data_IF_512454148757
#
_entry.id   IF_512454148757
#
_cell.length_a   1.000
_cell.length_b   1.000
_cell.length_c   1.000
_cell.angle_alpha   90.00
_cell.angle_beta   90.00
_cell.angle_gamma   90.00
#
_symmetry.space_group_name_H-M   'P 1'
#
loop_
_entity.id
_entity.type
_entity.pdbx_description
1 polymer ?
#
# COMPACT_ATOMS: atom_id res chain seq x y z
N UNK A 1 9.23 3.16 13.37
CA UNK A 1 10.07 1.91 14.03
C UNK A 1 11.36 2.04 14.80
N UNK A 2 12.08 3.29 14.86
CA UNK A 2 12.84 3.17 16.21
C UNK A 2 12.28 3.28 17.50
N UNK A 3 10.98 4.06 17.56
CA UNK A 3 10.00 4.81 18.90
C UNK A 3 9.02 3.03 19.86
N UNK A 4 8.77 2.71 18.74
CA UNK A 4 8.11 1.25 18.70
C UNK A 4 9.16 -0.04 19.34
N UNK A 5 9.95 -0.57 18.60
CA UNK A 5 11.01 -0.92 18.84
C UNK A 5 11.71 -0.66 20.50
N UNK A 6 11.90 0.86 20.72
CA UNK A 6 12.19 1.45 22.37
C UNK A 6 11.39 1.69 22.78
N UNK A 7 10.17 1.57 23.01
CA UNK A 7 8.94 1.60 23.93
C UNK A 7 8.29 2.75 24.07
N UNK A 8 8.47 3.60 23.39
CA UNK A 8 8.41 5.11 23.58
C UNK A 8 6.67 5.34 23.43
N UNK A 9 6.50 5.18 24.62
CA UNK A 9 4.75 4.82 24.76
C UNK A 9 4.47 6.77 24.98
N UNK A 10 5.17 7.73 25.38
CA UNK A 10 4.84 9.15 24.73
C UNK A 10 3.76 9.25 23.59
N UNK A 11 3.88 8.57 22.78
CA UNK A 11 3.24 8.67 21.81
C UNK A 11 1.85 8.08 21.77
N UNK A 12 0.61 8.56 21.82
CA UNK A 12 -0.55 7.83 21.65
C UNK A 12 -0.41 6.21 21.04
N UNK A 13 -0.03 6.89 19.50
CA UNK A 13 -0.27 5.39 19.07
C UNK A 13 1.10 4.04 19.26
N UNK A 14 1.77 4.46 20.21
CA UNK A 14 2.64 3.79 20.53
C UNK A 14 2.13 2.98 21.78
N UNK A 15 1.75 3.55 22.60
CA UNK A 15 0.74 3.34 23.74
C UNK A 15 -0.14 2.37 23.52
N UNK A 16 -1.32 3.12 22.18
CA UNK A 16 -1.83 1.97 22.29
C UNK A 16 -2.09 0.63 21.44
N UNK A 17 -0.91 0.22 20.52
CA UNK A 17 -0.73 -0.62 19.90
C UNK A 17 0.75 -1.61 20.31
N UNK A 18 1.72 -1.20 21.16
CA UNK A 18 2.43 -1.96 21.37
C UNK A 18 2.26 -2.24 23.08
N UNK A 19 3.13 -3.07 23.69
CA UNK A 19 3.34 -3.43 25.06
C UNK A 19 4.66 -3.84 25.32
N UNK A 20 5.90 -4.12 26.75
CA UNK A 20 7.30 -4.47 26.44
C UNK A 20 7.10 -5.79 26.50
N UNK A 21 6.14 -6.91 26.46
CA UNK A 21 6.39 -8.15 26.10
C UNK A 21 6.07 -8.74 25.11
N UNK A 22 5.25 -7.70 24.71
CA UNK A 22 5.35 -8.28 22.62
C UNK A 22 6.43 -8.43 22.30
N UNK A 23 6.51 -9.80 21.57
CA UNK A 23 7.45 -10.09 20.60
C UNK A 23 7.76 -9.08 19.64
N UNK A 24 9.07 -9.05 18.88
CA UNK A 24 9.76 -8.34 18.32
C UNK A 24 8.53 -8.19 16.88
N UNK A 25 8.34 -9.52 16.43
CA UNK A 25 7.16 -9.42 14.84
C UNK A 25 5.97 -8.55 15.10
N UNK A 26 5.26 -8.34 16.04
CA UNK A 26 4.48 -7.87 16.45
C UNK A 26 4.49 -6.61 17.28
N UNK A 27 5.56 -6.16 17.35
CA UNK A 27 6.00 -5.20 17.81
C UNK A 27 6.08 -3.90 16.19
N UNK A 28 6.64 -5.09 15.35
CA UNK A 28 6.34 -4.62 14.42
C UNK A 28 5.33 -4.16 13.51
N UNK A 29 4.33 -5.34 13.25
CA UNK A 29 2.94 -5.17 13.04
C UNK A 29 2.05 -4.00 13.62
N UNK A 30 2.58 -3.29 14.86
CA UNK A 30 2.34 -1.92 15.17
C UNK A 30 2.28 -0.64 13.96
N UNK A 31 3.00 -0.88 13.04
CA UNK A 31 3.14 0.14 12.18
C UNK A 31 1.89 0.21 11.51
N UNK A 32 1.29 -1.24 11.10
CA UNK A 32 0.04 -1.04 10.34
C UNK A 32 -0.75 -1.65 10.56
N UNK A 33 -0.86 -2.05 12.17
CA UNK A 33 -2.30 -2.39 12.78
C UNK A 33 -3.37 -1.33 13.39
N UNK A 34 -3.16 0.16 13.22
CA UNK A 34 -4.18 0.77 13.34
C UNK A 34 -4.33 1.65 11.97
N UNK A 35 -5.35 2.51 12.11
CA UNK A 35 -5.25 3.71 10.97
C UNK A 35 -4.74 4.63 10.67
N UNK A 36 -3.56 5.21 12.11
CA UNK A 36 -2.68 6.06 11.63
C UNK A 36 -1.44 5.60 11.58
N UNK A 37 -0.72 4.40 12.07
CA UNK A 37 0.25 3.96 11.67
C UNK A 37 -0.11 3.34 9.82
N UNK A 38 -1.25 3.04 9.51
CA UNK A 38 -1.21 2.03 8.35
C UNK A 38 -1.23 3.31 7.42
N UNK A 39 -1.75 4.46 7.56
CA UNK A 39 -1.90 5.79 6.45
C UNK A 39 -0.30 5.84 6.04
N UNK A 40 0.42 6.59 7.55
CA UNK A 40 2.06 6.68 6.86
C UNK A 40 2.40 5.41 6.19
N UNK A 41 2.08 4.22 7.14
CA UNK A 41 2.91 3.24 6.49
C UNK A 41 3.13 3.04 5.16
N UNK A 42 1.34 3.86 4.33
CA UNK A 42 0.67 3.67 2.91
C UNK A 42 1.67 4.97 2.25
N UNK A 43 1.85 6.02 3.06
CA UNK A 43 2.81 7.36 2.63
C UNK A 43 4.11 6.89 2.18
N UNK A 44 5.10 6.23 3.06
CA UNK A 44 6.21 6.04 3.07
C UNK A 44 6.08 5.20 1.78
N UNK A 45 5.47 3.87 1.32
CA UNK A 45 5.76 2.90 0.50
C UNK A 45 5.06 4.03 -0.79
N UNK A 46 4.21 4.83 -0.73
CA UNK A 46 4.01 5.87 -1.95
C UNK A 46 5.03 6.48 -2.58
N UNK A 47 5.28 6.93 -1.42
CA UNK A 47 6.91 8.24 -1.54
C UNK A 47 7.76 7.78 -2.66
N UNK A 48 8.43 6.11 -1.57
CA UNK A 48 9.51 5.41 -2.35
C UNK A 48 9.05 5.03 -3.31
N UNK A 49 8.13 4.28 -3.95
CA UNK A 49 7.46 3.53 -5.21
C UNK A 49 7.25 4.91 -6.14
N UNK A 50 6.67 6.38 -6.24
CA UNK A 50 6.90 6.92 -6.88
C UNK A 50 8.44 7.99 -6.87
N UNK A 51 9.50 8.06 -5.89
CA UNK A 51 10.63 8.34 -6.19
C UNK A 51 11.38 7.22 -7.08
N UNK A 52 11.44 5.85 -6.56
CA UNK A 52 11.26 5.07 -7.73
C UNK A 52 11.26 4.81 -9.30
N UNK A 53 10.00 5.22 -9.53
CA UNK A 53 9.35 5.22 -10.84
C UNK A 53 10.02 6.22 -11.98
N UNK A 54 10.24 7.40 -10.61
CA UNK A 54 10.60 8.80 -11.22
C UNK A 54 12.14 8.52 -12.17
N UNK A 55 12.73 7.95 -10.64
CA UNK A 55 14.17 7.84 -11.21
C UNK A 55 14.39 6.82 -12.35
N UNK A 56 13.59 5.89 -12.64
CA UNK A 56 14.00 4.44 -14.07
C UNK A 56 13.11 5.49 -14.46
N UNK A 57 12.65 6.27 -14.72
CA UNK A 57 11.78 6.82 -16.34
C UNK A 57 12.59 8.27 -16.32
N UNK A 58 13.25 8.88 -15.36
CA UNK A 58 13.63 10.65 -15.56
C UNK A 58 14.25 10.86 -17.23
N UNK A 59 15.31 9.87 -17.75
CA UNK A 59 16.06 9.95 -18.76
C UNK A 59 14.79 9.54 -20.21
N UNK A 60 13.50 8.55 -19.74
CA UNK A 60 13.38 8.03 -20.90
C UNK A 60 11.71 8.62 -20.69
N UNK A 61 10.86 9.60 -21.80
CA UNK A 61 9.82 10.26 -22.09
C UNK A 61 10.10 11.79 -21.47
N UNK A 62 11.08 12.51 -21.53
CA UNK A 62 11.41 14.06 -20.64
C UNK A 62 9.99 14.83 -20.79
N UNK A 63 9.21 14.65 -21.23
CA UNK A 63 8.26 15.71 -21.58
C UNK A 63 6.86 15.16 -20.84
N UNK A 64 6.81 13.65 -20.36
CA UNK A 64 5.68 12.74 -20.02
C UNK A 64 5.80 12.54 -18.38
N UNK A 65 7.00 13.02 -18.49
CA UNK A 65 7.26 12.65 -16.60
C UNK A 65 6.97 13.69 -15.89
N UNK A 66 6.91 14.88 -15.82
CA UNK A 66 6.52 15.69 -15.54
C UNK A 66 5.03 15.39 -14.48
N UNK A 67 4.38 15.04 -15.44
CA UNK A 67 2.75 14.56 -15.61
C UNK A 67 2.49 13.55 -14.56
N UNK A 68 3.04 12.53 -14.53
CA UNK A 68 3.34 11.48 -13.90
C UNK A 68 3.42 11.74 -12.33
N UNK A 69 4.62 12.79 -11.90
CA UNK A 69 5.39 12.95 -10.95
C UNK A 69 4.27 13.62 -10.56
N UNK A 70 3.73 14.69 -11.38
CA UNK A 70 2.62 15.53 -10.43
C UNK A 70 1.46 14.92 -9.64
N UNK A 71 0.91 14.03 -10.58
CA UNK A 71 0.03 13.14 -10.20
C UNK A 71 0.12 12.35 -8.54
N UNK A 72 1.46 11.31 -8.93
CA UNK A 72 1.78 10.70 -7.74
C UNK A 72 2.21 11.84 -6.56
N UNK A 73 2.65 13.06 -6.90
CA UNK A 73 3.11 13.67 -5.86
C UNK A 73 1.66 14.47 -5.04
N UNK A 74 0.88 14.89 -5.75
CA UNK A 74 -0.96 15.01 -5.48
C UNK A 74 -1.58 14.24 -4.59
N UNK A 75 -1.05 12.78 -4.95
CA UNK A 75 -1.98 11.83 -4.09
C UNK A 75 -1.15 11.12 -3.10
N UNK A 76 0.69 11.68 -2.59
CA UNK A 76 1.24 11.73 -1.38
C UNK A 76 0.45 12.85 -0.97
N UNK A 77 0.88 13.86 -1.23
CA UNK A 77 0.03 14.99 -0.66
C UNK A 77 -1.25 15.06 -0.16
N UNK A 78 -1.95 14.07 -0.66
CA UNK A 78 -3.20 14.16 0.20
C UNK A 78 -3.37 13.08 1.07
N UNK A 79 -2.16 12.07 1.27
CA UNK A 79 -1.76 11.19 2.32
C UNK A 79 -1.41 12.03 3.11
N UNK A 80 -0.44 12.87 3.11
CA UNK A 80 0.45 14.02 4.08
C UNK A 80 -0.72 14.92 4.92
N UNK A 81 -1.67 15.50 3.98
CA UNK A 81 -2.58 16.66 4.63
C UNK A 81 -3.80 15.59 5.35
N UNK A 82 -3.83 14.53 5.02
CA UNK A 82 -5.04 13.56 6.38
C UNK A 82 -3.88 13.14 7.55
N UNK A 83 -3.09 12.88 7.14
CA UNK A 83 -2.18 12.40 8.49
C UNK A 83 -2.49 13.58 9.22
N UNK A 84 -1.88 15.37 8.87
CA UNK A 84 -2.07 16.06 9.34
C UNK A 84 -3.12 16.82 10.11
N UNK A 85 -4.21 16.82 9.37
CA UNK A 85 -5.22 17.42 9.57
C UNK A 85 -6.39 16.67 9.95
N UNK A 86 -7.08 15.45 10.05
CA UNK A 86 -8.35 14.97 9.80
C UNK A 86 -7.46 14.28 11.04
N UNK A 87 -7.28 14.41 12.38
CA UNK A 87 -7.23 13.78 13.89
C UNK A 87 -6.09 12.10 13.55
N UNK A 88 -6.16 11.97 12.63
CA UNK A 88 -4.88 10.75 12.56
C UNK A 88 -3.59 10.54 12.33
N UNK A 89 -3.22 11.73 13.14
CA UNK A 89 -1.90 11.85 13.51
C UNK A 89 -0.86 10.80 14.04
N UNK A 90 0.03 10.17 13.77
CA UNK A 90 0.30 8.93 14.37
C UNK A 90 1.56 9.64 15.59
N UNK A 91 2.22 10.67 15.49
CA UNK A 91 2.94 11.10 16.20
C UNK A 91 2.39 12.41 17.40
N UNK A 92 1.43 12.26 17.56
CA UNK A 92 -0.02 12.66 18.56
C UNK A 92 0.96 12.00 20.07
N UNK A 93 1.53 13.34 21.33
CA UNK A 93 1.97 12.74 22.32
C UNK A 93 0.90 13.02 23.36
N UNK A 94 0.76 12.07 24.09
CA UNK A 94 -0.19 11.78 25.34
C UNK A 94 0.59 12.88 26.64
N UNK A 95 -0.50 13.53 27.53
CA UNK A 95 -0.31 14.33 28.35
C UNK A 95 0.80 13.89 29.36
N UNK A 96 0.65 12.71 29.10
CA UNK A 96 1.58 11.89 30.70
C UNK A 96 2.20 10.00 30.00
N UNK A 97 2.79 10.00 29.93
CA UNK A 97 3.91 8.98 29.56
C UNK A 97 3.46 7.85 30.47
N UNK A 98 2.71 6.63 29.96
CA UNK A 98 2.39 5.23 30.59
C UNK A 98 3.47 4.70 30.55
N UNK A 99 3.48 4.12 32.25
CA UNK A 99 4.58 2.60 32.14
C UNK A 99 4.51 1.57 31.09
N UNK A 100 3.71 1.35 31.09
CA UNK A 100 3.61 0.14 29.52
C UNK A 100 2.27 0.53 28.81
N UNK A 101 2.24 0.23 27.34
CA UNK A 101 1.42 0.10 26.64
C UNK A 101 0.27 -1.08 26.62
N UNK A 102 -0.92 -0.55 25.78
CA UNK A 102 -1.84 -1.59 25.75
C UNK A 102 -1.93 -3.13 24.81
N UNK A 103 -0.85 -3.15 24.33
CA UNK A 103 -0.59 -4.24 23.33
C UNK A 103 -1.26 -4.08 21.83
N UNK A 104 -0.99 -5.37 21.44
CA UNK A 104 -2.00 -5.64 19.71
C UNK A 104 -3.28 -6.11 20.58
N UNK A 105 -4.51 -5.77 19.90
CA UNK A 105 -5.58 -6.79 20.18
C UNK A 105 -5.36 -8.11 19.75
N UNK A 106 -5.76 -9.02 20.48
CA UNK A 106 -5.01 -10.28 20.41
C UNK A 106 -5.47 -10.99 18.53
N UNK A 107 -6.70 -11.05 18.00
CA UNK A 107 -6.63 -11.19 16.54
C UNK A 107 -5.84 -10.59 15.54
N UNK A 108 -4.96 -9.70 15.84
CA UNK A 108 -3.98 -9.36 15.00
C UNK A 108 -2.55 -9.60 15.91
N UNK A 109 -2.26 -10.86 16.61
CA UNK A 109 -1.31 -11.51 17.11
C UNK A 109 -1.65 -13.06 15.82
N UNK A 110 -1.15 -12.38 15.02
CA UNK A 110 -0.95 -13.63 14.32
C UNK A 110 -0.10 -13.70 13.11
N UNK A 111 0.41 -15.05 12.99
CA UNK A 111 1.52 -14.81 11.72
C UNK A 111 1.03 -13.87 10.34
N UNK A 112 -0.15 -14.82 9.97
CA UNK A 112 -0.81 -14.38 8.43
C UNK A 112 -1.22 -12.66 8.45
N UNK A 113 -1.39 -11.89 9.76
CA UNK A 113 -1.73 -10.63 9.78
C UNK A 113 -0.95 -10.28 9.75
N UNK A 114 0.49 -10.67 10.01
CA UNK A 114 1.71 -9.94 10.02
C UNK A 114 2.21 -9.47 8.56
N UNK A 115 2.00 -10.42 8.04
CA UNK A 115 2.66 -10.35 6.70
C UNK A 115 1.15 -10.11 5.73
N UNK A 116 -0.09 -9.90 5.85
CA UNK A 116 -0.99 -10.05 5.19
C UNK A 116 -1.11 -8.89 4.91
N UNK A 117 -1.25 -7.33 5.70
CA UNK A 117 -1.57 -6.05 5.00
C UNK A 117 -0.07 -5.30 4.28
N UNK A 118 1.27 -5.61 4.83
CA UNK A 118 2.02 -5.31 3.97
C UNK A 118 2.13 -5.67 2.35
N UNK A 119 1.92 -6.72 2.15
CA UNK A 119 1.82 -7.22 0.63
C UNK A 119 0.48 -6.58 0.09
N UNK A 120 -0.49 -5.94 0.65
CA UNK A 120 -1.74 -5.52 0.07
C UNK A 120 -1.23 -4.02 -0.29
N UNK A 121 -0.84 -3.31 0.75
CA UNK A 121 -0.51 -2.20 0.45
C UNK A 121 0.85 -2.10 -0.79
N UNK A 122 1.83 -3.09 -0.71
CA UNK A 122 2.71 -3.28 -1.89
C UNK A 122 1.67 -2.97 -3.47
N UNK A 123 0.61 -4.25 -3.08
CA UNK A 123 -0.33 -4.36 -4.62
C UNK A 123 -1.04 -3.12 -4.34
N UNK A 124 -1.29 -2.31 -3.67
CA UNK A 124 -2.42 -0.97 -3.73
C UNK A 124 -1.35 0.55 -4.76
N UNK A 125 0.03 0.56 -3.49
CA UNK A 125 0.51 1.07 -4.01
C UNK A 125 0.96 1.34 -5.48
N UNK A 126 1.71 -0.10 -6.32
CA UNK A 126 2.05 -0.55 -7.30
C UNK A 126 1.80 0.18 -8.19
N UNK A 127 -0.34 -0.27 -8.20
CA UNK A 127 -1.32 0.07 -8.63
C UNK A 127 -1.43 1.81 -9.14
N UNK A 128 -0.95 2.46 -7.85
CA UNK A 128 -0.55 4.21 -8.25
C UNK A 128 0.30 4.66 -9.78
N UNK A 129 1.03 4.02 -9.72
CA UNK A 129 2.06 4.07 -11.23
C UNK A 129 0.92 3.87 -12.19
N UNK A 130 0.42 2.80 -12.59
CA UNK A 130 -0.04 2.46 -14.10
C UNK A 130 -1.32 4.06 -14.16
N UNK A 131 -2.11 3.97 -12.92
CA UNK A 131 -2.83 5.37 -12.77
C UNK A 131 -2.65 6.52 -13.07
N UNK A 132 -1.28 6.60 -12.54
CA UNK A 132 -0.45 8.36 -12.43
C UNK A 132 0.13 8.27 -14.09
N UNK A 133 0.07 7.08 -14.76
CA UNK A 133 0.64 6.98 -16.36
C UNK A 133 -0.61 7.68 -16.89
N UNK A 134 -1.72 6.87 -16.85
CA UNK A 134 -3.10 6.68 -17.67
C UNK A 134 -3.46 8.14 -17.30
N UNK A 135 -3.41 8.86 -16.31
CA UNK A 135 -4.20 10.74 -16.07
C UNK A 135 -2.96 11.42 -16.49
N UNK A 136 -1.88 10.96 -16.86
CA UNK A 136 -0.81 12.21 -17.92
C UNK A 136 -0.85 11.87 -19.11
N UNK A 137 -1.30 10.47 -19.33
CA UNK A 137 -1.40 10.23 -21.13
C UNK A 137 -2.82 11.37 -20.96
N UNK A 138 -3.72 10.82 -20.78
CA UNK A 138 -5.23 12.43 -20.54
C UNK A 138 -4.46 13.67 -20.68
N UNK A 139 -4.25 13.81 -19.86
CA UNK A 139 -3.85 15.54 -19.43
C UNK A 139 -3.06 16.07 -20.35
N UNK A 140 -1.70 15.32 -21.22
CA UNK A 140 -1.02 15.11 -22.04
C UNK A 140 -1.57 15.24 -23.38
N UNK A 141 -3.17 14.78 -24.23
CA UNK A 141 -3.36 14.47 -25.00
C UNK A 141 -2.76 13.13 -25.79
N UNK A 142 -1.89 12.32 -25.35
CA UNK A 142 -1.51 11.37 -25.96
C UNK A 142 -1.26 9.97 -25.56
N UNK A 143 -2.54 9.00 -26.10
CA UNK A 143 -3.04 8.14 -25.84
C UNK A 143 -2.52 6.75 -26.45
N UNK A 144 -0.75 7.35 -26.79
CA UNK A 144 -0.60 5.85 -27.53
C UNK A 144 -0.03 4.83 -26.46
N UNK A 145 0.36 3.87 -27.05
CA UNK A 145 0.28 2.25 -26.27
C UNK A 145 1.70 2.31 -25.76
N UNK A 146 2.68 3.36 -25.43
CA UNK A 146 3.45 3.73 -24.90
C UNK A 146 3.36 3.65 -23.64
N UNK A 147 2.49 3.99 -22.95
CA UNK A 147 2.52 4.20 -21.39
C UNK A 147 2.22 3.03 -21.07
N UNK A 148 1.66 1.86 -21.39
CA UNK A 148 0.74 0.48 -21.21
C UNK A 148 2.44 -0.09 -21.15
N UNK A 149 3.42 -0.10 -22.40
CA UNK A 149 4.57 -0.52 -22.13
C UNK A 149 5.12 -0.10 -21.00
N UNK A 150 5.93 1.22 -20.13
CA UNK A 150 6.35 1.54 -19.42
C UNK A 150 5.40 1.02 -18.01
N UNK A 151 4.29 1.00 -17.85
CA UNK A 151 3.47 0.53 -16.65
C UNK A 151 3.40 -0.90 -16.29
N UNK A 152 3.60 -1.85 -17.45
CA UNK A 152 3.54 -3.34 -17.01
C UNK A 152 4.25 -3.82 -16.05
N UNK A 153 5.35 -3.57 -15.73
CA UNK A 153 6.10 -4.41 -14.97
C UNK A 153 5.22 -3.69 -13.86
N UNK A 154 4.66 -2.51 -12.98
CA UNK A 154 4.14 -1.99 -11.96
C UNK A 154 2.66 -2.66 -12.21
N UNK A 155 2.07 -3.38 -13.04
CA UNK A 155 0.76 -3.75 -13.28
C UNK A 155 0.97 -5.43 -12.68
N UNK A 156 2.29 -6.08 -13.44
CA UNK A 156 2.12 -7.35 -12.87
C UNK A 156 2.69 -7.30 -11.20
N UNK A 157 3.60 -6.43 -10.64
CA UNK A 157 4.15 -6.54 -9.85
C UNK A 157 2.80 -6.44 -8.13
N UNK A 158 1.83 -5.17 -9.21
CA UNK A 158 0.41 -4.93 -8.16
C UNK A 158 -0.34 -6.10 -8.14
N UNK A 159 -0.64 -6.45 -9.39
CA UNK A 159 -1.43 -8.12 -9.28
C UNK A 159 -0.66 -9.17 -8.71
N UNK A 160 0.67 -9.23 -8.65
CA UNK A 160 1.31 -10.28 -8.13
C UNK A 160 1.30 -9.68 -6.90
N UNK A 161 1.36 -8.98 -5.95
CA UNK A 161 1.22 -8.72 -4.87
C UNK A 161 0.04 -8.73 -4.12
N UNK A 162 -1.22 -8.34 -4.89
CA UNK A 162 -2.71 -8.43 -4.40
C UNK A 162 -2.93 -9.69 -4.38
N UNK A 163 -2.21 -10.96 -5.09
CA UNK A 163 -2.97 -11.91 -5.36
C UNK A 163 -2.19 -12.69 -4.26
N UNK A 164 -1.03 -12.70 -3.45
CA UNK A 164 -0.29 -13.36 -2.93
C UNK A 164 -1.19 -11.90 -1.12
N UNK A 165 -1.72 -11.43 -1.12
CA UNK A 165 -2.25 -10.39 -0.05
C UNK A 165 -3.75 -10.87 0.21
N UNK A 166 -4.46 -11.08 -0.93
CA UNK A 166 -5.52 -12.06 -1.13
C UNK A 166 -5.18 -13.56 -0.59
N UNK A 167 -4.25 -14.24 -0.77
CA UNK A 167 -4.44 -15.44 -0.18
C UNK A 167 -4.05 -15.56 1.59
N UNK A 168 -2.92 -14.34 1.63
CA UNK A 168 -2.28 -14.51 3.03
C UNK A 168 -3.39 -14.05 3.85
N UNK A 169 -4.57 -13.23 3.39
CA UNK A 169 -6.04 -12.28 4.43
C UNK A 169 -6.83 -13.93 4.24
N UNK A 170 -7.02 -14.70 3.08
CA UNK A 170 -7.61 -15.86 3.27
C UNK A 170 -7.39 -16.76 4.13
N UNK A 171 -6.12 -17.11 4.86
CA UNK A 171 -5.47 -17.95 5.52
C UNK A 171 -5.63 -17.28 7.07
N UNK A 172 -5.46 -16.15 7.19
CA UNK A 172 -5.66 -15.46 8.44
C UNK A 172 -7.29 -15.67 8.71
N UNK A 173 -8.18 -15.28 7.88
CA UNK A 173 -9.37 -15.20 8.13
C UNK A 173 -10.05 -16.65 8.82
N UNK A 174 -9.43 -17.60 7.82
CA UNK A 174 -9.49 -19.09 8.21
C UNK A 174 -9.14 -19.75 9.48
N UNK A 175 -8.00 -18.97 10.25
CA UNK A 175 -7.46 -18.83 11.42
C UNK A 175 -8.38 -18.93 12.45
N UNK A 176 -8.29 -17.29 12.10
CA UNK A 176 -8.62 -16.54 13.28
C UNK A 176 -10.85 -15.72 13.50
N UNK A 177 -11.29 -15.90 12.29
CA UNK A 177 -12.67 -15.89 12.36
C UNK A 177 -13.31 -16.77 12.07
N UNK A 178 -12.89 -18.13 12.91
CA UNK A 178 -13.40 -19.27 13.23
C UNK A 178 -14.62 -19.60 12.52
N UNK A 179 -15.86 -19.99 11.54
CA UNK A 179 -16.65 -19.93 10.68
C UNK A 179 -16.90 -19.56 9.44
N UNK A 180 -16.44 -20.48 8.21
CA UNK A 180 -16.83 -21.47 7.33
C UNK A 180 -16.12 -20.69 5.97
N UNK A 181 -15.35 -20.47 5.98
CA UNK A 181 -14.21 -20.24 4.55
C UNK A 181 -13.13 -19.38 4.84
N UNK A 182 -12.44 -19.50 3.39
CA UNK A 182 -11.48 -18.77 3.10
C UNK A 182 -11.51 -17.29 2.80
N UNK A 183 -12.67 -16.80 2.92
CA UNK A 183 -13.22 -15.33 2.36
C UNK A 183 -14.48 -15.09 3.33
N UNK A 184 -14.28 -13.83 3.75
CA UNK A 184 -15.37 -12.99 5.01
C UNK A 184 -16.10 -12.15 4.26
N UNK A 185 -15.92 -11.42 3.29
CA UNK A 185 -16.49 -10.16 2.32
C UNK A 185 -16.13 -9.02 3.19
N UNK A 186 -14.93 -8.91 3.84
CA UNK A 186 -14.32 -7.76 4.48
C UNK A 186 -14.56 -6.65 3.60
N UNK A 187 -14.29 -5.16 3.76
CA UNK A 187 -14.10 -3.96 2.92
C UNK A 187 -12.61 -4.15 2.39
N UNK A 188 -11.63 -5.12 2.96
CA UNK A 188 -10.40 -5.33 2.80
C UNK A 188 -10.13 -6.16 2.05
N UNK A 189 -10.42 -7.34 2.29
CA UNK A 189 -10.65 -8.38 1.07
C UNK A 189 -11.70 -7.38 -0.59
N UNK A 190 -12.51 -6.95 -0.34
CA UNK A 190 -13.46 -6.37 -1.38
C UNK A 190 -12.50 -5.73 -2.03
N UNK A 191 -12.05 -4.62 -1.32
CA UNK A 191 -11.17 -3.86 -2.26
C UNK A 191 -10.01 -3.92 -2.57
N UNK A 192 -9.62 -4.87 -2.59
CA UNK A 192 -8.25 -5.78 -2.98
C UNK A 192 -8.57 -6.54 -4.21
N UNK A 193 -9.95 -7.68 -3.96
CA UNK A 193 -10.36 -8.29 -5.61
C UNK A 193 -10.54 -7.69 -6.32
N UNK A 194 -11.47 -6.28 -6.26
CA UNK A 194 -11.89 -5.60 -7.88
C UNK A 194 -10.39 -4.79 -8.27
N UNK A 195 -9.43 -4.24 -8.05
CA UNK A 195 -8.46 -3.84 -8.40
C UNK A 195 -7.44 -5.47 -9.08
N UNK A 196 -7.74 -6.71 -8.36
CA UNK A 196 -6.93 -7.59 -8.86
C UNK A 196 -7.46 -8.28 -9.98
N UNK A 197 -9.21 -8.35 -10.26
CA UNK A 197 -9.79 -8.67 -10.84
C UNK A 197 -9.46 -7.58 -12.55
N UNK A 198 -9.70 -6.63 -11.92
CA UNK A 198 -9.54 -5.68 -13.34
C UNK A 198 -8.11 -5.29 -14.20
N UNK A 199 -7.07 -5.55 -13.28
CA UNK A 199 -6.10 -5.48 -13.63
C UNK A 199 -5.63 -6.98 -14.83
N UNK A 200 -6.38 -7.91 -14.44
CA UNK A 200 -5.66 -9.08 -15.45
C UNK A 200 -5.62 -8.45 -16.95
N UNK A 201 -6.50 -8.08 -17.47
CA UNK A 201 -6.52 -7.66 -18.57
C UNK A 201 -5.11 -6.73 -19.07
N UNK A 202 -5.05 -5.69 -18.71
CA UNK A 202 -3.76 -5.40 -18.50
C UNK A 202 -2.44 -6.26 -18.35
N UNK A 203 -2.24 -7.04 -17.88
CA UNK A 203 -1.10 -7.97 -17.69
C UNK A 203 -0.99 -8.76 -18.72
N UNK A 204 -1.97 -9.03 -19.54
CA UNK A 204 -1.38 -10.11 -20.60
C UNK A 204 -0.64 -9.26 -21.65
N UNK A 205 0.36 -10.01 -22.53
CA UNK A 205 1.29 -9.00 -23.31
C UNK A 205 0.36 -8.96 -24.42
N UNK A 206 0.36 -7.32 -24.87
CA UNK A 206 0.09 -6.38 -25.99
C UNK A 206 0.80 -7.02 -27.36
N UNK A 207 0.01 -8.35 -28.03
CA UNK A 207 0.29 -8.42 -29.24
C UNK A 207 -0.10 -7.65 -30.37
N UNK A 208 1.32 -6.58 -30.63
CA UNK A 208 1.28 -5.70 -31.70
C UNK A 208 0.51 -6.06 -33.24
N UNK A 209 -0.25 -6.17 -33.79
CA UNK A 209 -0.34 -6.42 -35.22
C UNK A 209 0.45 -5.56 -36.00
N UNK A 210 1.48 -6.70 -36.11
CA UNK A 210 1.71 -6.24 -37.79
C UNK A 210 1.18 -5.92 -38.55
N UNK A 211 0.81 -4.37 -39.13
CA UNK A 211 0.28 -4.32 -40.43
C UNK A 211 1.01 -5.22 -41.19
N UNK A 212 0.28 -6.39 -42.07
CA UNK A 212 0.83 -6.94 -42.89
C UNK A 212 0.56 -5.59 -44.37
N UNK A 213 1.74 -5.02 -44.93
CA UNK A 213 1.44 -3.86 -46.22
C UNK A 213 1.35 -5.46 -46.59
N UNK A 214 0.42 -5.53 -47.91
CA UNK A 214 0.32 -6.27 -48.90
C UNK A 214 0.91 -5.00 -50.26
#
# INVERSE_FOLDING_TARGET
>A
MSAFLGDKFEYWYIASYSNREMEFFYKVTGLWAGQRGSLLFWAVILAFFSALCVFLNRKKNREFMPYVAGVLQTILTFFIVVLLFADVNPFEQLAFTPANGQGLNPQLQNYWMTIHPPTLYLGFTAFTIPFAFAVAALLNGRLDARWIQLTRRWILLSWLFLAVGIIFGMRWAYEELGWGGYWFWDPVENASLLPWLTQQHFSTPYRSKKTVEC
#
